data_IF_220655482141
#
_entry.id   IF_220655482141
#
_cell.length_a   1.000
_cell.length_b   1.000
_cell.length_c   1.000
_cell.angle_alpha   90.00
_cell.angle_beta   90.00
_cell.angle_gamma   90.00
#
_symmetry.space_group_name_H-M   'P 1'
#
loop_
_entity.id
_entity.type
_entity.pdbx_description
1 polymer ?
#
# COMPACT_ATOMS: atom_id res chain seq x y z
N UNK A 1 23.16 -25.53 10.63
CA UNK A 1 21.74 -25.19 10.37
C UNK A 1 21.61 -23.47 10.23
N UNK A 2 22.87 -23.11 10.21
CA UNK A 2 23.30 -21.47 10.28
C UNK A 2 23.71 -21.15 8.78
N UNK A 3 23.37 -21.97 7.96
CA UNK A 3 24.34 -21.57 6.68
C UNK A 3 22.60 -21.52 5.71
N UNK A 4 21.72 -21.88 5.70
CA UNK A 4 20.82 -21.66 4.71
C UNK A 4 19.74 -20.23 4.98
N UNK A 5 19.92 -19.44 5.82
CA UNK A 5 19.61 -18.00 5.74
C UNK A 5 20.48 -16.92 5.49
N UNK A 6 21.43 -16.92 4.78
CA UNK A 6 22.34 -16.41 4.20
C UNK A 6 22.06 -16.06 2.97
N UNK A 7 21.34 -16.90 2.19
CA UNK A 7 20.55 -17.01 0.92
C UNK A 7 19.65 -16.03 0.17
N UNK A 8 18.96 -15.95 1.31
CA UNK A 8 17.32 -15.22 0.60
C UNK A 8 17.64 -13.65 0.94
N UNK A 9 18.51 -12.83 1.30
CA UNK A 9 18.86 -11.52 1.67
C UNK A 9 19.42 -10.56 0.56
N UNK A 10 19.79 -11.37 -0.41
CA UNK A 10 21.11 -10.48 -1.53
C UNK A 10 19.79 -9.41 -2.30
N UNK A 11 19.76 -8.47 -2.18
CA UNK A 11 19.68 -7.10 -2.75
C UNK A 11 20.51 -6.56 -4.17
N UNK A 12 20.78 -7.94 -5.11
CA UNK A 12 21.36 -7.33 -5.63
C UNK A 12 21.00 -7.75 -7.03
N UNK A 13 19.51 -8.82 -7.27
CA UNK A 13 18.99 -9.21 -9.27
C UNK A 13 17.72 -8.03 -8.85
N UNK A 14 18.13 -7.17 -9.50
CA UNK A 14 17.13 -5.96 -9.62
C UNK A 14 17.64 -5.48 -10.96
N UNK A 15 16.79 -5.97 -12.45
CA UNK A 15 16.93 -5.81 -13.76
C UNK A 15 18.25 -5.39 -14.52
N UNK A 16 17.66 -6.13 -15.83
CA UNK A 16 18.92 -6.52 -16.71
C UNK A 16 18.67 -4.87 -17.53
N UNK A 17 19.23 -4.09 -17.80
CA UNK A 17 19.43 -2.44 -18.64
C UNK A 17 18.40 -2.98 -19.82
N UNK A 18 17.58 -2.41 -20.46
CA UNK A 18 16.81 -2.46 -21.36
C UNK A 18 17.10 -1.48 -22.39
N UNK A 19 17.89 -1.42 -23.34
CA UNK A 19 18.50 -0.07 -24.15
C UNK A 19 16.92 0.38 -24.69
N UNK A 20 16.69 1.82 -24.49
CA UNK A 20 16.17 2.57 -25.39
C UNK A 20 15.75 2.61 -26.63
N UNK A 21 15.19 2.61 -27.66
CA UNK A 21 15.26 2.37 -29.15
C UNK A 21 14.56 4.25 -29.63
N UNK A 22 15.67 4.12 -30.62
CA UNK A 22 16.03 5.85 -31.02
C UNK A 22 14.74 6.34 -31.36
N UNK A 23 14.45 7.39 -30.96
CA UNK A 23 13.46 8.14 -31.60
C UNK A 23 13.62 8.52 -33.74
N UNK A 24 12.40 7.60 -34.28
CA UNK A 24 12.37 8.10 -35.48
C UNK A 24 11.98 9.72 -35.59
N UNK A 25 12.15 10.32 -36.83
CA UNK A 25 12.15 11.55 -36.81
C UNK A 25 10.57 11.81 -37.75
N UNK A 26 10.21 13.32 -37.13
CA UNK A 26 8.71 13.38 -37.76
C UNK A 26 8.54 14.40 -38.83
N UNK A 27 8.41 13.53 -39.81
CA UNK A 27 7.82 14.26 -41.18
C UNK A 27 6.47 15.33 -40.92
N UNK A 28 7.36 16.47 -41.25
CA UNK A 28 6.05 17.41 -41.82
C UNK A 28 5.57 17.30 -42.68
N UNK A 29 3.97 17.42 -43.26
CA UNK A 29 3.38 17.73 -44.81
C UNK A 29 2.36 18.58 -44.18
N UNK A 30 2.67 19.96 -44.96
CA UNK A 30 1.89 20.89 -45.22
C UNK A 30 1.46 20.72 -46.17
N UNK A 31 -0.13 20.90 -46.45
CA UNK A 31 -0.71 21.03 -47.79
C UNK A 31 -1.92 20.35 -47.58
N UNK A 32 -3.57 20.94 -47.94
CA UNK A 32 -4.56 20.35 -48.10
C UNK A 32 -5.25 21.43 -47.86
N UNK A 33 -6.13 22.08 -49.25
CA UNK A 33 -6.23 23.42 -50.25
C UNK A 33 -8.03 23.43 -49.10
N UNK A 34 -8.29 25.01 -49.03
CA UNK A 34 -9.77 24.84 -48.31
C UNK A 34 -10.22 25.58 -49.93
N UNK A 35 -11.29 24.95 -50.52
CA UNK A 35 -12.51 24.77 -51.16
C UNK A 35 -14.16 24.78 -50.80
N UNK A 36 -14.27 26.49 -50.91
CA UNK A 36 -15.76 26.05 -50.19
C UNK A 36 -16.87 25.56 -51.10
N UNK A 37 -17.60 25.33 -50.40
CA UNK A 37 -19.03 25.32 -50.72
C UNK A 37 -20.52 25.21 -49.76
N UNK A 38 -21.37 25.91 -50.10
CA UNK A 38 -22.08 26.30 -49.01
C UNK A 38 -23.42 24.92 -49.63
N UNK A 39 -24.63 23.81 -48.58
CA UNK A 39 -25.80 23.70 -48.84
C UNK A 39 -26.53 23.64 -46.96
N UNK A 40 -26.85 24.51 -47.15
CA UNK A 40 -28.07 24.01 -46.33
C UNK A 40 -28.84 23.24 -46.40
N UNK A 41 -29.47 22.06 -45.39
CA UNK A 41 -30.36 21.71 -44.93
C UNK A 41 -30.83 21.45 -43.60
N UNK A 42 -31.64 22.21 -43.19
CA UNK A 42 -32.77 22.04 -42.37
C UNK A 42 -33.58 20.74 -41.88
N UNK A 43 -32.68 20.37 -40.20
CA UNK A 43 -33.34 18.88 -39.81
C UNK A 43 -33.53 18.87 -38.14
N UNK A 44 -33.96 19.74 -37.47
CA UNK A 44 -34.20 20.26 -36.64
C UNK A 44 -34.98 18.45 -36.05
N UNK A 45 -34.00 17.81 -35.93
CA UNK A 45 -34.72 16.77 -34.63
C UNK A 45 -34.46 17.79 -33.44
N UNK A 46 -35.31 17.63 -32.20
CA UNK A 46 -34.99 17.77 -31.14
C UNK A 46 -34.84 16.59 -30.80
N UNK A 47 -33.46 16.45 -29.96
CA UNK A 47 -32.68 15.09 -29.36
C UNK A 47 -33.05 16.06 -28.12
N UNK A 48 -33.91 15.68 -27.19
CA UNK A 48 -34.06 15.94 -25.86
C UNK A 48 -32.90 15.43 -25.06
N UNK A 49 -31.93 15.62 -25.43
CA UNK A 49 -30.35 15.36 -24.63
C UNK A 49 -30.65 14.94 -23.03
N UNK A 50 -30.73 14.17 -22.68
CA UNK A 50 -30.52 14.07 -21.06
C UNK A 50 -29.34 14.89 -21.13
N UNK A 51 -29.43 16.32 -20.47
CA UNK A 51 -28.25 16.96 -19.94
C UNK A 51 -27.40 16.29 -19.04
N UNK A 52 -26.45 15.86 -19.31
CA UNK A 52 -25.35 15.24 -18.20
C UNK A 52 -24.90 16.43 -17.74
N UNK A 53 -25.41 16.19 -16.43
CA UNK A 53 -24.51 17.60 -15.70
C UNK A 53 -23.07 16.65 -15.62
N UNK A 54 -22.45 17.74 -15.79
CA UNK A 54 -21.15 17.63 -14.77
C UNK A 54 -21.21 17.54 -14.15
N UNK A 55 -20.60 16.12 -13.17
CA UNK A 55 -20.54 16.75 -11.85
C UNK A 55 -19.35 17.46 -11.30
N UNK A 56 -19.44 17.84 -10.28
CA UNK A 56 -19.11 18.93 -9.81
C UNK A 56 -17.74 18.67 -8.68
N UNK A 57 -16.29 19.21 -9.42
CA UNK A 57 -15.44 18.76 -8.51
C UNK A 57 -15.28 18.24 -7.31
N UNK A 58 -16.03 19.03 -6.84
CA UNK A 58 -16.36 18.73 -5.08
C UNK A 58 -17.03 17.12 -4.86
N UNK A 59 -17.83 16.70 -5.92
CA UNK A 59 -18.33 15.89 -5.76
C UNK A 59 -17.49 14.89 -6.24
N UNK A 60 -17.03 14.85 -7.11
CA UNK A 60 -15.13 13.87 -7.41
C UNK A 60 -14.49 13.65 -6.61
N UNK A 61 -14.60 14.40 -5.61
CA UNK A 61 -13.03 14.58 -4.33
C UNK A 61 -13.95 14.02 -2.89
N UNK A 62 -15.39 14.00 -3.04
CA UNK A 62 -16.25 13.29 -2.11
C UNK A 62 -16.51 12.05 -2.35
N UNK A 63 -16.36 11.58 -3.90
CA UNK A 63 -16.30 10.26 -3.93
C UNK A 63 -15.45 9.83 -3.93
N UNK A 64 -14.29 10.42 -4.19
CA UNK A 64 -12.78 9.43 -4.18
C UNK A 64 -12.39 9.67 -2.36
N UNK A 65 -12.98 10.16 -1.79
CA UNK A 65 -12.71 10.26 -0.14
C UNK A 65 -13.34 9.49 0.97
N UNK A 66 -14.69 9.04 0.39
CA UNK A 66 -16.05 8.23 0.65
C UNK A 66 -15.29 7.29 1.50
N UNK A 67 -15.71 7.38 3.07
CA UNK A 67 -15.87 6.08 3.90
C UNK A 67 -16.28 5.17 3.61
N UNK A 68 -15.92 3.90 3.54
CA UNK A 68 -16.42 2.41 3.22
C UNK A 68 -17.64 2.17 4.06
N UNK A 69 -18.61 1.39 3.63
CA UNK A 69 -19.92 0.77 4.15
C UNK A 69 -19.02 -0.10 5.46
N UNK A 70 -19.55 0.05 6.65
CA UNK A 70 -19.07 -0.11 8.37
C UNK A 70 -19.03 -1.88 7.63
N UNK A 71 -17.71 -2.21 8.30
CA UNK A 71 -17.60 -3.49 7.94
C UNK A 71 -17.10 -3.92 6.90
N UNK A 72 -17.40 -3.50 5.63
CA UNK A 72 -17.22 -4.41 4.63
C UNK A 72 -15.88 -3.58 3.64
N UNK A 73 -14.94 -4.02 4.24
CA UNK A 73 -13.93 -3.08 3.59
C UNK A 73 -12.72 -4.12 4.31
N UNK A 74 -11.48 -4.06 3.71
CA UNK A 74 -10.20 -4.30 3.87
C UNK A 74 -8.69 -3.56 3.54
N UNK A 75 -8.35 -3.33 5.07
CA UNK A 75 -6.74 -2.54 4.83
C UNK A 75 -5.71 -3.46 4.87
N UNK A 76 -4.68 -3.47 4.08
CA UNK A 76 -3.15 -4.11 3.95
C UNK A 76 -2.42 -3.33 3.89
N UNK A 77 -1.37 -3.72 4.64
CA UNK A 77 0.02 -2.66 4.85
C UNK A 77 0.87 -3.56 4.73
N UNK A 78 2.05 -2.61 3.83
CA UNK A 78 3.13 -2.97 4.29
C UNK A 78 3.92 -3.08 5.94
N UNK A 79 5.19 -3.77 6.11
CA UNK A 79 5.29 -3.44 7.11
C UNK A 79 6.67 -2.71 7.42
N UNK A 80 7.54 -3.04 6.51
CA UNK A 80 9.24 -2.27 6.27
C UNK A 80 8.75 -0.30 6.30
N UNK A 81 8.91 0.38 6.67
CA UNK A 81 8.50 1.91 6.38
C UNK A 81 7.69 2.35 6.44
N UNK A 82 6.56 1.38 6.36
CA UNK A 82 5.13 2.01 6.17
C UNK A 82 4.10 1.72 8.17
N UNK A 83 4.45 0.34 8.49
CA UNK A 83 4.12 0.41 9.90
C UNK A 83 4.97 0.43 11.13
N UNK A 84 6.29 0.71 9.84
CA UNK A 84 7.31 0.86 10.76
C UNK A 84 8.39 1.85 10.09
N UNK A 85 9.72 2.11 10.83
CA UNK A 85 10.68 3.66 10.67
C UNK A 85 11.48 3.21 10.44
N UNK A 86 12.86 4.08 10.11
CA UNK A 86 14.15 4.00 9.72
C UNK A 86 14.27 3.61 11.57
N UNK A 87 15.13 2.99 11.58
CA UNK A 87 16.21 2.23 12.60
C UNK A 87 17.08 3.19 13.05
N UNK A 88 17.73 3.55 14.10
CA UNK A 88 18.39 4.43 14.53
C UNK A 88 20.34 3.44 14.47
N UNK A 89 21.12 3.90 13.94
CA UNK A 89 22.40 3.11 13.84
C UNK A 89 22.93 3.72 14.62
N UNK A 90 22.69 5.12 15.37
CA UNK A 90 23.30 5.96 16.07
C UNK A 90 22.69 6.24 16.95
N UNK A 91 22.39 6.10 18.28
CA UNK A 91 21.59 6.75 19.25
C UNK A 91 21.62 8.71 19.21
N UNK A 92 22.87 9.13 18.37
CA UNK A 92 23.16 10.41 18.41
C UNK A 92 22.73 10.57 17.23
N UNK A 93 22.17 10.17 16.11
CA UNK A 93 21.74 10.20 14.85
C UNK A 93 20.76 11.25 14.89
N UNK A 94 20.87 12.20 13.69
CA UNK A 94 19.48 13.07 13.19
C UNK A 94 17.99 12.17 12.98
N UNK A 95 17.59 10.75 12.87
CA UNK A 95 16.85 10.58 12.32
C UNK A 95 15.39 10.65 13.17
N UNK A 96 15.92 10.99 14.39
CA UNK A 96 14.93 11.81 15.24
C UNK A 96 14.44 12.76 14.76
N UNK A 97 15.32 14.59 14.38
CA UNK A 97 15.01 15.33 13.79
C UNK A 97 13.90 15.33 12.41
N UNK A 98 14.37 14.40 11.42
CA UNK A 98 13.78 13.83 10.35
C UNK A 98 12.37 13.23 10.64
N UNK A 99 12.55 12.54 11.54
CA UNK A 99 11.21 11.69 11.74
C UNK A 99 10.47 11.77 13.30
N UNK A 100 10.05 12.58 14.30
CA UNK A 100 9.95 13.01 15.13
C UNK A 100 8.57 12.37 15.53
N UNK A 101 8.05 12.05 14.86
CA UNK A 101 7.04 11.21 15.03
C UNK A 101 6.69 9.76 15.21
N UNK A 102 7.85 8.96 15.25
CA UNK A 102 8.57 7.80 15.13
C UNK A 102 9.02 6.85 16.65
N UNK A 103 8.45 6.20 17.02
CA UNK A 103 8.88 6.09 18.69
C UNK A 103 9.30 4.33 18.26
N UNK A 104 10.11 3.72 19.60
CA UNK A 104 10.85 2.67 19.98
C UNK A 104 9.42 1.76 20.14
N UNK A 105 9.61 0.32 19.57
CA UNK A 105 8.69 -0.01 20.02
C UNK A 105 8.93 -0.39 21.35
N UNK A 106 7.56 -1.07 22.06
CA UNK A 106 7.58 -1.82 23.95
C UNK A 106 8.81 -3.07 23.92
N UNK A 107 9.52 -3.19 25.08
CA UNK A 107 9.92 -4.54 25.08
C UNK A 107 9.66 -5.26 25.22
N UNK A 108 9.56 -6.69 24.51
CA UNK A 108 8.53 -7.71 24.64
C UNK A 108 9.85 -8.86 25.44
N UNK A 109 9.01 -9.19 26.81
CA UNK A 109 9.33 -9.96 27.59
C UNK A 109 11.14 -9.92 28.22
N UNK A 110 10.65 -8.02 28.44
CA UNK A 110 12.05 -7.16 28.99
C UNK A 110 13.36 -6.95 28.06
N UNK A 111 13.01 -7.52 26.36
CA UNK A 111 13.84 -7.52 25.52
C UNK A 111 13.48 -6.48 24.39
N UNK A 112 14.66 -5.29 24.19
CA UNK A 112 14.15 -5.06 22.94
C UNK A 112 14.51 -5.96 21.39
N UNK A 113 13.12 -5.10 21.06
CA UNK A 113 12.96 -5.81 19.93
C UNK A 113 13.60 -5.04 18.76
N UNK A 114 14.40 -6.63 18.15
CA UNK A 114 15.33 -6.01 16.78
C UNK A 114 14.82 -5.93 15.86
N UNK A 115 14.42 -4.68 14.57
CA UNK A 115 14.20 -4.82 13.08
C UNK A 115 15.62 -4.98 12.46
N UNK A 116 15.35 -5.98 11.09
CA UNK A 116 16.32 -6.82 10.82
C UNK A 116 16.21 -5.91 9.06
N UNK A 117 15.30 -5.30 8.79
CA UNK A 117 14.84 -4.46 7.61
C UNK A 117 16.12 -3.29 7.15
N UNK A 118 16.87 -3.40 6.27
CA UNK A 118 17.86 -2.65 5.61
C UNK A 118 19.09 -2.46 6.42
N UNK A 119 19.19 -1.53 7.38
CA UNK A 119 20.23 -1.57 7.91
C UNK A 119 20.22 -1.94 9.65
N UNK A 120 19.55 -2.89 9.58
CA UNK A 120 18.60 -3.07 11.31
C UNK A 120 19.19 -2.67 11.98
N UNK A 121 18.95 -2.47 13.36
CA UNK A 121 18.55 -1.75 14.74
C UNK A 121 17.47 -2.36 15.63
N UNK A 122 16.91 -1.44 16.42
CA UNK A 122 16.08 -1.48 17.50
C UNK A 122 14.79 -0.87 16.48
N UNK A 123 13.60 -1.60 16.57
CA UNK A 123 12.36 -1.66 16.07
C UNK A 123 11.84 -0.20 16.61
N UNK A 124 11.15 0.71 15.55
CA UNK A 124 10.80 1.91 15.48
C UNK A 124 9.56 2.11 14.63
N UNK A 125 8.56 2.75 15.49
CA UNK A 125 7.02 2.40 15.17
C UNK A 125 6.53 3.43 14.32
N UNK A 126 6.25 3.22 13.19
CA UNK A 126 5.52 4.81 12.35
C UNK A 126 4.38 5.26 12.81
N UNK A 127 4.10 6.45 12.90
CA UNK A 127 3.06 7.31 13.25
C UNK A 127 1.48 6.87 13.06
N UNK A 128 1.27 6.39 12.09
CA UNK A 128 0.61 5.54 11.78
C UNK A 128 0.24 4.19 12.83
N UNK A 129 0.97 3.30 12.90
CA UNK A 129 1.11 2.07 13.48
C UNK A 129 0.71 2.40 15.09
N UNK A 130 1.28 3.37 15.72
CA UNK A 130 0.89 3.83 16.91
C UNK A 130 -0.12 4.59 17.30
N UNK A 131 -0.89 5.02 16.06
CA UNK A 131 -2.57 5.63 16.27
C UNK A 131 -3.52 4.70 15.19
N UNK A 132 -3.01 3.91 15.09
CA UNK A 132 -4.07 2.44 13.93
C UNK A 132 -5.29 2.49 14.17
N UNK A 133 -5.75 2.93 15.20
CA UNK A 133 -6.67 2.64 16.44
C UNK A 133 -7.69 4.43 16.06
N UNK A 134 -6.98 4.75 15.54
CA UNK A 134 -7.92 6.42 15.04
C UNK A 134 -8.15 6.10 13.50
N UNK A 135 -7.13 5.76 12.69
CA UNK A 135 -7.91 5.38 11.69
C UNK A 135 -9.12 5.00 10.89
N UNK A 136 -9.29 5.21 9.50
CA UNK A 136 -10.54 5.20 9.22
C UNK A 136 -10.87 3.64 9.08
N UNK A 137 -10.08 2.82 8.85
CA UNK A 137 -9.36 1.64 8.62
C UNK A 137 -10.08 0.77 10.03
N UNK A 138 -9.86 1.39 11.32
CA UNK A 138 -10.30 0.70 12.41
C UNK A 138 -11.89 1.52 12.78
N UNK A 139 -12.44 2.78 12.53
CA UNK A 139 -13.56 3.78 12.49
C UNK A 139 -14.79 2.53 11.90
N UNK A 140 -14.44 2.67 10.67
CA UNK A 140 -14.92 1.40 9.84
C UNK A 140 -14.90 0.12 10.25
N UNK A 141 -14.59 -0.34 11.06
CA UNK A 141 -14.27 -1.96 11.36
C UNK A 141 -13.65 -2.48 9.63
N UNK A 142 -12.43 -2.20 9.37
CA UNK A 142 -12.62 -2.91 8.34
C UNK A 142 -11.72 -3.88 8.86
N UNK A 143 -11.75 -5.20 7.89
CA UNK A 143 -10.71 -6.32 7.90
C UNK A 143 -8.89 -5.90 7.97
N UNK A 144 -8.06 -6.24 8.66
CA UNK A 144 -7.32 -5.76 8.75
C UNK A 144 -5.69 -7.04 8.49
N UNK A 145 -4.85 -6.96 7.71
CA UNK A 145 -3.75 -7.51 7.17
C UNK A 145 -2.85 -6.79 6.73
N UNK A 146 -1.55 -7.56 6.52
CA UNK A 146 -0.16 -7.10 6.41
C UNK A 146 0.03 -8.05 4.76
N UNK A 147 0.64 -7.54 4.14
CA UNK A 147 1.66 -7.78 3.28
C UNK A 147 3.00 -7.05 3.08
N UNK A 148 4.07 -7.94 3.11
CA UNK A 148 5.61 -7.58 3.17
C UNK A 148 6.43 -8.24 2.27
N UNK A 149 7.31 -7.75 1.68
CA UNK A 149 8.41 -8.40 0.87
C UNK A 149 9.46 -8.71 2.09
N UNK A 150 9.79 -8.46 3.22
CA UNK A 150 10.34 -8.81 4.45
C UNK A 150 9.45 -9.89 5.43
N UNK A 151 10.34 -10.23 6.21
CA UNK A 151 9.57 -11.47 7.58
C UNK A 151 9.41 -10.70 8.43
N UNK A 152 9.77 -9.38 8.57
CA UNK A 152 9.50 -8.51 9.79
C UNK A 152 10.34 -9.55 11.07
N UNK A 153 11.55 -9.35 10.80
CA UNK A 153 12.62 -9.70 11.60
C UNK A 153 12.81 -11.00 12.98
N UNK A 154 11.44 -11.35 12.75
CA UNK A 154 10.98 -12.93 13.56
C UNK A 154 10.36 -12.64 14.51
N UNK A 155 9.67 -13.45 15.43
CA UNK A 155 8.68 -13.26 16.53
C UNK A 155 8.08 -11.95 17.24
N UNK A 156 9.29 -11.40 17.87
CA UNK A 156 9.02 -10.54 18.71
C UNK A 156 8.48 -9.11 17.75
N UNK A 157 8.80 -8.81 16.86
CA UNK A 157 8.31 -7.80 16.10
C UNK A 157 7.02 -8.12 15.59
N UNK A 158 6.76 -9.36 14.65
CA UNK A 158 5.35 -9.84 14.31
C UNK A 158 4.41 -9.52 15.68
N UNK A 159 4.69 -9.79 17.12
CA UNK A 159 3.77 -9.65 18.55
C UNK A 159 3.64 -8.04 18.14
N UNK A 160 4.74 -6.99 18.70
CA UNK A 160 4.08 -5.89 18.20
C UNK A 160 3.25 -5.00 17.28
N UNK A 161 3.50 -5.61 16.20
CA UNK A 161 2.45 -5.10 14.73
C UNK A 161 1.69 -5.93 14.88
N UNK A 162 1.19 -7.03 15.63
CA UNK A 162 0.19 -8.06 15.86
C UNK A 162 -1.29 -7.15 16.78
N UNK A 163 -0.14 -6.89 18.16
CA UNK A 163 -1.04 -6.12 19.10
C UNK A 163 -1.97 -5.06 18.62
N UNK A 164 -0.85 -4.40 17.98
CA UNK A 164 -1.61 -2.79 17.33
C UNK A 164 -2.95 -2.92 16.40
N UNK A 165 -2.68 -4.32 15.30
CA UNK A 165 -3.63 -4.62 14.55
C UNK A 165 -4.93 -5.46 14.99
N UNK A 166 -4.65 -6.08 15.74
CA UNK A 166 -5.61 -6.80 16.75
C UNK A 166 -6.52 -5.72 17.66
N UNK A 167 -5.88 -4.72 18.40
CA UNK A 167 -6.50 -3.85 18.97
C UNK A 167 -7.42 -2.61 18.36
N UNK A 168 -7.08 -2.29 16.65
CA UNK A 168 -7.79 -1.87 15.93
C UNK A 168 -8.68 -2.67 15.15
N UNK A 169 -8.65 -3.60 15.41
CA UNK A 169 -9.69 -4.27 14.28
C UNK A 169 -10.51 -6.14 15.25
N UNK A 170 -10.74 -5.93 16.54
CA UNK A 170 -10.71 -6.88 17.23
C UNK A 170 -11.75 -8.03 16.28
N UNK A 171 -11.95 -9.35 15.99
CA UNK A 171 -12.00 -9.69 15.77
C UNK A 171 -11.65 -10.32 13.92
N UNK A 172 -11.34 -9.04 13.37
CA UNK A 172 -11.06 -9.39 11.70
C UNK A 172 -9.62 -8.58 11.32
N UNK A 173 -8.71 -9.56 12.29
CA UNK A 173 -7.36 -9.31 12.10
C UNK A 173 -7.13 -11.15 12.06
N UNK A 174 -6.11 -11.88 11.59
CA UNK A 174 -5.87 -13.36 11.50
C UNK A 174 -5.14 -14.18 12.21
N UNK A 175 -5.90 -15.58 12.53
CA UNK A 175 -5.21 -15.86 13.76
C UNK A 175 -5.54 -16.00 15.43
N UNK A 176 -5.20 -16.68 15.83
CA UNK A 176 -5.18 -16.30 17.54
C UNK A 176 -3.91 -15.70 17.91
N UNK A 177 -2.87 -16.21 17.00
CA UNK A 177 -1.66 -15.32 17.30
C UNK A 177 -1.01 -14.82 15.92
N UNK A 178 0.33 -14.46 15.55
CA UNK A 178 1.01 -14.40 14.82
C UNK A 178 1.84 -14.97 14.28
N UNK A 179 1.03 -16.62 14.41
CA UNK A 179 1.78 -17.95 13.90
C UNK A 179 2.04 -18.03 12.71
N UNK A 180 3.43 -18.55 12.49
CA UNK A 180 3.73 -18.78 10.86
C UNK A 180 3.77 -18.33 9.85
N UNK A 181 4.75 -18.13 8.80
CA UNK A 181 4.85 -17.72 7.79
C UNK A 181 3.82 -18.20 6.65
N UNK A 182 2.89 -17.34 6.59
CA UNK A 182 1.95 -17.68 5.02
C UNK A 182 2.63 -17.38 4.04
N UNK A 183 3.03 -18.12 3.28
CA UNK A 183 3.73 -18.52 1.97
C UNK A 183 2.53 -17.91 1.34
N UNK A 184 2.36 -17.49 0.33
CA UNK A 184 1.03 -17.53 -0.54
C UNK A 184 0.83 -19.06 -1.49
N UNK A 185 -0.13 -19.98 -0.61
CA UNK A 185 -0.35 -21.22 -0.88
C UNK A 185 -1.91 -21.74 -0.94
N UNK A 186 -2.61 -23.19 -1.17
CA UNK A 186 -3.57 -23.23 -1.04
C UNK A 186 -3.92 -23.01 0.24
N UNK A 187 -3.59 -22.87 1.24
CA UNK A 187 -3.71 -23.13 2.58
C UNK A 187 -3.49 -21.41 3.42
N UNK A 188 -3.71 -20.20 2.54
CA UNK A 188 -4.03 -19.05 3.11
C UNK A 188 -5.02 -19.33 4.21
N UNK A 189 -4.40 -18.90 5.36
CA UNK A 189 -4.81 -18.45 6.66
C UNK A 189 -4.89 -16.87 6.36
N UNK A 190 -5.31 -16.41 6.00
CA UNK A 190 -5.16 -14.97 4.68
C UNK A 190 -4.95 -13.30 5.83
N UNK A 191 -5.14 -13.73 6.86
CA UNK A 191 -4.90 -12.54 7.54
C UNK A 191 -4.10 -12.00 8.82
N UNK A 192 -3.06 -13.55 8.76
CA UNK A 192 -1.62 -13.04 9.07
C UNK A 192 -0.59 -12.28 7.98
N UNK A 193 0.54 -12.37 8.75
CA UNK A 193 1.43 -11.50 7.85
C UNK A 193 1.84 -12.49 6.44
N UNK A 194 1.36 -11.88 5.39
CA UNK A 194 1.84 -12.86 3.86
C UNK A 194 2.65 -12.29 3.57
N UNK A 195 3.72 -13.22 3.50
CA UNK A 195 5.27 -12.45 3.00
C UNK A 195 5.10 -12.86 1.63
N UNK A 196 5.48 -11.84 0.65
CA UNK A 196 5.72 -11.39 -0.82
C UNK A 196 6.27 -11.15 -1.53
N UNK A 197 7.51 -11.50 -2.08
CA UNK A 197 8.35 -11.31 -2.80
C UNK A 197 7.64 -9.71 -3.88
N UNK A 198 8.18 -8.77 -3.94
CA UNK A 198 7.87 -7.46 -5.33
C UNK A 198 8.73 -7.87 -6.60
N UNK A 199 7.30 -7.89 -7.49
CA UNK A 199 5.98 -6.84 -7.16
C UNK A 199 4.71 -8.22 -7.21
N UNK A 200 4.97 -8.35 -6.44
CA UNK A 200 3.28 -9.62 -6.46
C UNK A 200 2.67 -9.23 -5.30
N UNK A 201 2.51 -8.38 -4.53
CA UNK A 201 1.86 -7.91 -3.51
C UNK A 201 0.41 -7.69 -3.67
N UNK A 202 -0.23 -7.30 -4.90
CA UNK A 202 -1.16 -7.61 -6.11
C UNK A 202 -1.71 -8.56 -5.63
N UNK A 203 -1.11 -9.98 -6.29
CA UNK A 203 -1.73 -11.42 -5.95
C UNK A 203 -1.89 -11.83 -4.74
N UNK A 204 -1.29 -11.08 -3.42
CA UNK A 204 -1.18 -11.96 -2.12
C UNK A 204 -2.57 -11.12 -1.57
N UNK A 205 -2.94 -9.82 -2.03
CA UNK A 205 -3.85 -8.94 -1.98
C UNK A 205 -5.15 -9.79 -2.44
N UNK A 206 -5.34 -9.82 -3.56
CA UNK A 206 -6.48 -10.55 -4.12
C UNK A 206 -6.77 -11.68 -3.64
N UNK A 207 -5.65 -12.99 -3.26
CA UNK A 207 -5.72 -14.52 -2.75
C UNK A 207 -6.59 -13.89 -1.11
N UNK A 208 -6.30 -12.85 -0.41
CA UNK A 208 -6.65 -12.22 0.73
C UNK A 208 -8.32 -12.04 0.88
N UNK A 209 -8.69 -11.13 -0.05
CA UNK A 209 -9.69 -10.50 -0.75
C UNK A 209 -10.68 -11.80 -1.10
N UNK A 210 -9.91 -12.75 -1.93
CA UNK A 210 -11.24 -14.18 -2.55
C UNK A 210 -11.62 -14.61 -1.30
N UNK A 211 -10.61 -14.86 -0.36
CA UNK A 211 -11.16 -15.91 0.88
C UNK A 211 -11.34 -15.09 1.96
N UNK A 212 -11.41 -13.90 2.16
CA UNK A 212 -12.42 -13.25 2.80
C UNK A 212 -13.74 -13.26 2.33
N UNK A 213 -13.93 -13.18 1.21
CA UNK A 213 -15.57 -13.28 0.57
C UNK A 213 -15.76 -14.35 0.02
N UNK A 214 -15.05 -15.68 0.42
CA UNK A 214 -15.68 -16.92 0.26
C UNK A 214 -16.50 -17.39 1.32
N UNK A 215 -17.33 -18.37 0.71
CA UNK A 215 -18.04 -19.31 1.83
C UNK A 215 -17.21 -20.11 3.24
N UNK A 216 -15.98 -20.34 2.81
CA UNK A 216 -15.23 -20.93 4.02
C UNK A 216 -14.30 -19.91 4.64
N UNK A 217 -14.52 -18.93 4.13
CA UNK A 217 -13.50 -18.16 4.92
C UNK A 217 -14.67 -17.19 5.63
N UNK A 218 -14.74 -16.31 5.64
CA UNK A 218 -15.51 -14.82 6.71
C UNK A 218 -16.87 -14.52 5.69
N UNK A 219 -17.46 -14.34 4.52
CA UNK A 219 -18.38 -14.35 3.70
C UNK A 219 -18.79 -13.22 3.65
N UNK A 220 -17.38 -12.24 4.01
CA UNK A 220 -17.42 -10.92 4.30
C UNK A 220 -18.15 -10.03 3.18
N UNK A 221 -18.34 -10.12 2.26
CA UNK A 221 -19.05 -9.25 1.20
C UNK A 221 -18.47 -7.82 0.93
N UNK A 222 -17.21 -8.27 0.71
CA UNK A 222 -15.90 -6.96 0.67
C UNK A 222 -16.25 -6.78 -0.85
N UNK A 223 -16.61 -5.69 -1.42
CA UNK A 223 -16.36 -5.01 -2.63
C UNK A 223 -14.94 -4.64 -3.23
N UNK A 224 -14.68 -5.00 -4.37
CA UNK A 224 -13.47 -4.99 -4.60
C UNK A 224 -13.09 -3.09 -4.47
N UNK A 225 -13.58 -2.20 -4.73
CA UNK A 225 -13.34 -0.91 -4.31
C UNK A 225 -13.20 -0.23 -2.99
N UNK A 226 -13.66 -1.34 -2.33
CA UNK A 226 -13.68 -1.26 -0.17
C UNK A 226 -12.31 -1.86 0.06
N UNK A 227 -11.18 -1.77 -1.26
CA UNK A 227 -9.78 -2.66 -0.46
C UNK A 227 -9.01 -1.66 -1.27
N UNK A 228 -8.22 -1.75 0.25
CA UNK A 228 -6.87 -0.63 0.23
C UNK A 228 -5.36 -1.23 0.63
N UNK A 229 -4.77 -1.13 -0.22
CA UNK A 229 -3.25 -1.02 0.30
C UNK A 229 -2.90 -0.08 0.41
N UNK A 230 -1.33 -0.06 1.64
CA UNK A 230 -0.83 1.28 1.69
C UNK A 230 0.74 0.41 1.90
N UNK A 231 2.09 0.54 1.51
CA UNK A 231 3.22 0.42 0.84
C UNK A 231 3.89 1.92 0.50
N UNK A 232 4.80 1.85 1.26
CA UNK A 232 5.97 3.17 1.25
C UNK A 232 7.30 3.25 -0.19
N UNK A 233 7.36 1.33 -0.63
CA UNK A 233 7.52 1.46 -1.51
C UNK A 233 7.27 1.94 -2.96
N UNK A 234 7.73 2.53 -3.51
CA UNK A 234 7.65 3.18 -5.07
C UNK A 234 7.04 1.79 -5.92
N UNK A 235 5.63 2.16 -6.62
CA UNK A 235 5.70 0.86 -7.41
C UNK A 235 4.70 -0.30 -6.67
N UNK A 236 4.92 -0.57 -5.59
CA UNK A 236 4.11 -1.80 -5.19
C UNK A 236 2.21 -1.31 -4.93
N UNK A 237 2.15 -0.23 -4.47
CA UNK A 237 0.31 0.05 -4.77
C UNK A 237 -0.09 0.44 -6.20
N UNK A 238 0.71 0.39 -6.67
CA UNK A 238 0.65 0.44 -8.49
C UNK A 238 -0.16 -0.99 -8.99
N UNK A 239 0.31 -2.26 -8.38
CA UNK A 239 -0.33 -3.80 -8.65
C UNK A 239 -1.62 -3.86 -8.47
N UNK A 240 -2.33 -2.91 -7.33
CA UNK A 240 -3.58 -3.00 -6.57
C UNK A 240 -4.60 -3.13 -7.86
N UNK A 241 -4.36 -1.82 -8.71
CA UNK A 241 -5.03 -1.81 -10.12
C UNK A 241 -5.48 -3.05 -11.26
N UNK A 242 -4.18 -3.59 -11.31
CA UNK A 242 -5.24 -5.11 -11.88
C UNK A 242 -5.95 -5.79 -11.08
N UNK A 243 -6.96 -5.50 -9.60
CA UNK A 243 -8.12 -6.04 -9.23
C UNK A 243 -9.08 -4.85 -8.48
N UNK A 244 -8.81 -3.70 -9.35
CA UNK A 244 -9.93 -2.63 -8.63
C UNK A 244 -9.60 -2.33 -7.29
N UNK A 245 -8.82 -2.53 -6.41
CA UNK A 245 -8.11 -2.28 -5.50
C UNK A 245 -7.62 -0.79 -5.35
N UNK A 246 -7.61 -0.24 -4.42
CA UNK A 246 -7.14 0.66 -3.84
C UNK A 246 -5.57 0.90 -3.64
N UNK A 247 -4.61 1.65 -4.19
CA UNK A 247 -2.83 1.58 -3.16
C UNK A 247 -2.75 3.22 -3.27
N UNK A 248 -1.92 3.32 -2.25
CA UNK A 248 -1.68 4.22 -1.86
C UNK A 248 -0.17 4.24 -1.26
N UNK A 249 0.76 4.85 -1.99
CA UNK A 249 2.09 5.29 -1.34
C UNK A 249 2.12 6.02 -0.39
N UNK A 250 2.95 5.75 1.03
CA UNK A 250 2.79 6.15 2.16
C UNK A 250 3.98 6.56 2.35
N UNK A 251 4.52 6.96 3.64
CA UNK A 251 5.52 7.96 4.42
C UNK A 251 6.20 8.92 3.13
N UNK A 252 4.92 9.34 2.45
CA UNK A 252 5.82 10.58 1.13
C UNK A 252 6.33 11.65 1.93
N UNK A 253 6.47 12.17 3.00
CA UNK A 253 6.96 13.76 3.46
C UNK A 253 8.52 13.47 3.31
N UNK A 254 9.48 12.74 3.81
CA UNK A 254 10.69 12.20 4.04
C UNK A 254 11.09 10.57 3.28
N UNK A 255 12.00 11.06 2.01
CA UNK A 255 12.31 9.53 1.35
C UNK A 255 13.84 9.09 2.16
N UNK A 256 14.24 7.70 2.24
CA UNK A 256 15.26 7.24 2.61
C UNK A 256 16.01 8.05 0.85
N UNK A 257 17.04 8.51 0.96
CA UNK A 257 17.70 8.80 -0.50
C UNK A 257 19.32 7.97 -0.38
N UNK A 258 19.50 7.09 0.82
CA UNK A 258 20.26 6.22 0.48
C UNK A 258 19.57 4.81 0.40
N UNK A 259 18.50 4.67 -0.22
CA UNK A 259 18.05 3.24 -0.77
C UNK A 259 17.30 3.73 -2.35
N UNK A 260 17.80 3.01 -2.86
CA UNK A 260 17.40 3.45 -4.78
C UNK A 260 17.05 4.88 -4.77
N UNK A 261 17.90 6.04 -4.23
CA UNK A 261 17.25 7.37 -4.15
C UNK A 261 15.72 8.18 -3.85
N UNK A 262 15.36 7.34 -2.72
CA UNK A 262 14.08 7.63 -2.17
C UNK A 262 12.87 6.77 -2.62
N UNK A 263 13.69 5.63 -3.22
CA UNK A 263 12.97 4.25 -3.60
C UNK A 263 11.41 4.43 -2.57
N UNK A 264 12.07 4.05 -0.97
CA UNK A 264 11.42 3.63 0.08
C UNK A 264 11.29 4.85 1.02
N UNK A 265 10.44 5.04 1.64
CA UNK A 265 10.09 5.82 3.25
C UNK A 265 11.27 5.46 4.04
N UNK A 266 10.67 7.04 4.57
CA UNK A 266 12.29 7.13 5.83
C UNK A 266 11.41 7.09 7.00
N UNK A 267 10.27 7.51 7.68
CA UNK A 267 10.17 7.72 8.48
C UNK A 267 8.71 6.78 8.56
N UNK A 268 8.27 6.17 8.21
CA UNK A 268 6.55 5.42 8.64
C UNK A 268 5.68 5.87 7.48
N UNK A 269 4.45 5.51 7.39
CA UNK A 269 3.17 6.50 7.18
C UNK A 269 2.92 6.97 8.16
N UNK A 270 2.21 7.86 8.12
CA UNK A 270 1.40 8.94 8.62
C UNK A 270 -0.09 8.51 8.63
N UNK A 271 -0.76 8.84 10.26
CA UNK A 271 -2.28 8.43 10.15
C UNK A 271 -2.83 9.42 9.19
N UNK A 272 -2.48 10.53 9.13
CA UNK A 272 -3.05 11.45 8.16
C UNK A 272 -2.70 10.85 6.70
N UNK A 273 -1.52 10.19 6.05
CA UNK A 273 -1.95 9.23 5.15
C UNK A 273 -2.60 8.41 4.38
N UNK A 274 -3.03 7.53 5.67
CA UNK A 274 -4.23 6.69 5.97
C UNK A 274 -5.43 7.28 5.48
N UNK A 275 -5.98 7.26 4.36
CA UNK A 275 -7.31 7.55 4.39
C UNK A 275 -7.86 6.80 2.93
N UNK A 276 -9.36 6.85 2.67
CA UNK A 276 -10.08 5.90 1.51
C UNK A 276 -9.76 6.40 0.69
N UNK A 277 -9.17 6.64 -0.02
CA UNK A 277 -8.80 7.31 -1.39
C UNK A 277 -9.10 6.36 -2.70
N UNK A 278 -9.97 5.97 -3.06
CA UNK A 278 -10.00 5.69 -4.53
C UNK A 278 -8.86 5.87 -5.08
N UNK A 279 -8.75 4.56 -6.48
CA UNK A 279 -7.52 4.34 -7.18
C UNK A 279 -5.96 4.21 -6.53
N UNK A 280 -5.11 4.45 -7.83
CA UNK A 280 -4.00 4.44 -7.40
C UNK A 280 -3.45 6.18 -6.81
N UNK A 281 -2.92 6.39 -6.12
CA UNK A 281 -2.32 7.83 -5.38
C UNK A 281 -0.53 7.13 -4.89
N UNK A 282 0.05 7.82 -5.67
CA UNK A 282 1.28 7.83 -5.46
C UNK A 282 2.02 9.41 -4.62
N UNK A 283 3.19 8.97 -4.22
CA UNK A 283 3.21 10.67 -3.57
C UNK A 283 3.96 11.46 -4.21
N UNK A 284 3.53 12.68 -4.47
CA UNK A 284 4.33 13.79 -5.02
C UNK A 284 5.68 13.84 -5.34
N UNK A 285 6.85 14.09 -5.91
CA UNK A 285 8.13 14.62 -6.26
C UNK A 285 8.23 15.54 -6.73
#
# INVERSE_FOLDING_TARGET
MERELTELLRVEDFVPEEELPEAAPVRSRIWAKATAASVLCLGLVAVLGTSQRAASPLEGLQEKYADPPMGQCLCLFDVDRTLTSRQLQDPAATADEQCPATKDAPLVNGKVVIDYAYKAGRLRLSDLAQKLDQSFCSRQKCFMGVISAGGASGDDEKQVLYDRLHASSPGKVGGQTFGEYAQINDKVWTLKMVFTPDPNKGEAAKKIFDWLNSPDGHNANIPSSEVYFFDDHLGNAGEMAKYGFNGREVSCRVRDQSIGNGLVGLCGAELSEVVPSKGITTCAR
#
